data_IF_524807310162
#
_entry.id   IF_524807310162
#
_cell.length_a   1.000
_cell.length_b   1.000
_cell.length_c   1.000
_cell.angle_alpha   90.00
_cell.angle_beta   90.00
_cell.angle_gamma   90.00
#
_symmetry.space_group_name_H-M   'P 1'
#
loop_
_entity.id
_entity.type
_entity.pdbx_description
1 polymer ?
#
# COMPACT_ATOMS: atom_id res chain seq x y z
N UNK A 1 7.99 7.47 24.58
CA UNK A 1 6.39 6.46 24.47
C UNK A 1 6.16 6.66 22.75
N UNK A 2 6.09 5.64 22.17
CA UNK A 2 5.82 5.36 21.00
C UNK A 2 4.14 5.67 21.22
N UNK A 3 3.25 6.42 20.46
CA UNK A 3 1.64 6.97 20.41
C UNK A 3 0.78 5.40 20.29
N UNK A 4 0.14 5.49 20.88
CA UNK A 4 -0.63 4.51 20.59
C UNK A 4 -2.04 4.72 19.62
N UNK A 5 -2.60 4.18 18.47
CA UNK A 5 -3.40 4.33 17.53
C UNK A 5 -4.65 5.02 18.00
N UNK A 6 -5.42 5.42 17.71
CA UNK A 6 -6.61 6.15 18.54
C UNK A 6 -7.50 6.97 17.54
N UNK A 7 -8.91 6.69 17.41
CA UNK A 7 -9.68 7.27 16.92
C UNK A 7 -10.13 8.51 16.90
N UNK A 8 -9.90 9.53 17.90
CA UNK A 8 -9.79 10.59 18.53
C UNK A 8 -8.96 11.39 17.83
N UNK A 9 -7.46 10.94 17.93
CA UNK A 9 -6.53 11.63 17.74
C UNK A 9 -6.37 11.72 15.93
N UNK A 10 -6.89 10.41 15.44
CA UNK A 10 -6.66 10.29 13.57
C UNK A 10 -7.79 11.18 13.53
N UNK A 11 -9.07 11.52 13.76
CA UNK A 11 -10.12 12.47 13.69
C UNK A 11 -9.52 13.71 13.73
N UNK A 12 -8.62 14.47 14.28
CA UNK A 12 -8.35 15.65 14.32
C UNK A 12 -7.41 16.01 12.80
N UNK A 13 -6.93 15.17 12.53
CA UNK A 13 -6.39 15.34 11.14
C UNK A 13 -7.29 14.69 9.66
N UNK A 14 -8.38 14.19 10.51
CA UNK A 14 -9.03 13.67 8.75
C UNK A 14 -9.53 14.77 7.97
N UNK A 15 -9.36 14.95 6.63
CA UNK A 15 -10.06 15.27 5.84
C UNK A 15 -12.01 15.74 6.30
N UNK A 16 -12.50 16.41 5.28
CA UNK A 16 -13.81 17.12 5.20
C UNK A 16 -14.91 15.87 4.32
N UNK A 17 -13.97 15.38 3.46
CA UNK A 17 -14.21 14.15 2.35
C UNK A 17 -14.61 13.01 3.50
N UNK A 18 -13.66 12.66 3.82
CA UNK A 18 -13.81 11.74 4.70
C UNK A 18 -14.57 11.33 5.83
N UNK A 19 -14.53 12.72 6.76
CA UNK A 19 -15.43 12.77 7.54
C UNK A 19 -17.04 12.81 7.56
N UNK A 20 -17.45 13.26 6.18
CA UNK A 20 -18.54 13.88 5.82
C UNK A 20 -19.44 12.07 5.28
N UNK A 21 -18.30 10.98 4.74
CA UNK A 21 -18.82 9.77 4.77
C UNK A 21 -18.92 8.49 5.63
N UNK A 22 -18.48 9.42 6.95
CA UNK A 22 -17.88 8.83 8.08
C UNK A 22 -17.97 7.31 8.16
N UNK A 23 -16.74 6.48 7.50
CA UNK A 23 -16.56 5.07 7.14
C UNK A 23 -16.23 4.63 8.54
N UNK A 24 -16.56 3.80 8.48
CA UNK A 24 -16.70 3.17 9.74
C UNK A 24 -14.88 2.11 10.19
N UNK A 25 -14.23 2.93 11.34
CA UNK A 25 -13.33 3.39 11.56
C UNK A 25 -12.98 2.47 12.92
N UNK A 26 -12.59 1.00 12.72
CA UNK A 26 -12.28 -0.36 13.95
C UNK A 26 -10.33 -0.38 13.84
N UNK A 27 -9.70 -0.21 15.29
CA UNK A 27 -8.66 -0.27 15.93
C UNK A 27 -8.60 -1.08 16.41
N UNK A 28 -7.76 -2.21 16.53
CA UNK A 28 -7.88 -3.23 17.56
C UNK A 28 -6.50 -3.24 18.25
N UNK A 29 -6.27 -3.81 19.36
CA UNK A 29 -5.15 -3.57 19.91
C UNK A 29 -4.08 -4.97 19.43
N UNK A 30 -4.79 -6.66 18.64
CA UNK A 30 -4.33 -7.50 18.25
C UNK A 30 -5.17 -7.97 17.09
N UNK A 31 -4.80 -8.62 15.99
CA UNK A 31 -6.04 -9.17 15.02
C UNK A 31 -4.54 -10.45 14.31
N UNK A 32 -5.41 -11.38 13.67
CA UNK A 32 -4.14 -12.15 12.98
C UNK A 32 -3.81 -11.12 11.79
N UNK A 33 -4.84 -10.40 11.01
CA UNK A 33 -4.55 -9.68 9.60
C UNK A 33 -5.70 -8.94 9.60
N UNK A 34 -5.24 -7.70 9.27
CA UNK A 34 -6.03 -6.45 9.33
C UNK A 34 -6.90 -6.70 7.62
N UNK A 35 -6.43 -7.23 6.80
CA UNK A 35 -7.37 -7.74 5.99
C UNK A 35 -8.26 -8.81 5.92
N UNK A 36 -7.95 -9.43 6.37
CA UNK A 36 -9.05 -11.02 6.93
C UNK A 36 -10.58 -10.29 7.54
N UNK A 37 -10.01 -9.21 8.92
CA UNK A 37 -11.02 -8.77 9.11
C UNK A 37 -11.67 -7.84 8.07
N UNK A 38 -10.98 -6.82 7.28
CA UNK A 38 -11.54 -6.58 6.14
C UNK A 38 -12.45 -6.78 5.33
N UNK A 39 -12.21 -8.23 5.08
CA UNK A 39 -12.83 -8.90 4.38
C UNK A 39 -13.97 -10.17 5.19
N UNK A 40 -13.85 -9.83 6.32
CA UNK A 40 -15.01 -10.41 6.98
C UNK A 40 -16.03 -8.96 7.02
N UNK A 41 -15.80 -8.26 7.28
CA UNK A 41 -16.48 -6.91 7.14
C UNK A 41 -17.54 -6.95 5.89
N UNK A 42 -16.64 -7.21 4.78
CA UNK A 42 -17.48 -6.61 3.64
C UNK A 42 -18.38 -8.15 2.93
N UNK A 43 -18.32 -9.32 4.10
CA UNK A 43 -19.20 -9.81 3.28
C UNK A 43 -20.83 -10.33 5.03
N UNK A 44 -20.12 -9.36 5.99
CA UNK A 44 -21.14 -8.97 6.56
C UNK A 44 -22.32 -7.86 6.74
N UNK A 45 -21.48 -6.75 6.30
CA UNK A 45 -21.80 -5.31 6.83
C UNK A 45 -22.37 -4.50 5.22
N UNK A 46 -23.14 -3.64 5.71
CA UNK A 46 -24.37 -2.71 5.10
C UNK A 46 -23.54 -1.57 4.15
N UNK A 47 -22.33 -1.25 4.86
CA UNK A 47 -21.52 -0.36 4.68
C UNK A 47 -20.38 -0.49 4.22
N UNK A 48 -20.39 0.52 2.88
CA UNK A 48 -19.47 0.39 1.91
C UNK A 48 -18.10 0.51 1.70
N UNK A 49 -17.88 1.13 2.91
CA UNK A 49 -16.45 1.72 3.15
C UNK A 49 -15.73 1.16 4.42
N UNK A 50 -15.25 0.77 5.13
CA UNK A 50 -14.33 0.54 6.78
C UNK A 50 -13.01 0.73 6.51
N UNK A 51 -12.67 0.92 7.59
CA UNK A 51 -11.13 1.00 7.98
C UNK A 51 -10.78 -0.13 8.87
N UNK A 52 -9.47 -0.56 8.98
CA UNK A 52 -9.51 -1.67 10.33
C UNK A 52 -7.82 -1.29 10.25
N UNK A 53 -7.54 -1.20 11.50
CA UNK A 53 -6.43 -0.70 11.58
C UNK A 53 -5.91 -1.27 13.18
N UNK A 54 -4.84 -2.14 13.02
CA UNK A 54 -4.08 -2.36 14.34
C UNK A 54 -2.86 -2.46 15.13
N UNK A 55 -2.46 -2.69 16.21
CA UNK A 55 -1.29 -2.29 16.86
C UNK A 55 -0.62 -3.76 16.89
N UNK A 56 -0.88 -4.68 16.38
CA UNK A 56 -0.25 -5.83 16.16
C UNK A 56 -1.03 -6.62 14.93
N UNK A 57 0.02 -7.17 14.36
CA UNK A 57 -0.97 -8.66 13.17
C UNK A 57 0.14 -10.15 13.52
N UNK A 58 -1.04 -10.93 14.27
CA UNK A 58 -0.23 -12.42 14.50
C UNK A 58 0.39 -13.39 13.15
N UNK A 59 -0.42 -12.61 12.19
CA UNK A 59 -0.12 -13.71 10.88
C UNK A 59 -0.29 -12.54 9.20
N UNK A 60 0.15 -11.57 10.08
CA UNK A 60 0.42 -10.19 8.22
C UNK A 60 0.44 -11.04 7.44
N UNK A 61 0.67 -10.61 6.35
CA UNK A 61 0.40 -11.13 4.76
C UNK A 61 0.92 -10.50 3.81
N UNK A 62 1.99 -10.50 3.30
CA UNK A 62 2.17 -10.13 2.14
C UNK A 62 1.94 -11.13 0.68
N UNK A 63 2.42 -10.40 -0.13
CA UNK A 63 2.07 -11.02 -1.37
C UNK A 63 2.49 -12.47 -1.76
N UNK A 64 2.13 -13.60 -2.63
CA UNK A 64 2.62 -14.54 -2.54
C UNK A 64 2.97 -15.30 -1.58
N UNK A 65 2.01 -15.37 -0.36
CA UNK A 65 2.49 -16.11 1.01
C UNK A 65 3.45 -15.72 1.51
N UNK A 66 4.02 -14.57 1.84
CA UNK A 66 5.69 -14.02 2.29
C UNK A 66 4.60 -13.36 3.66
N UNK A 67 5.46 -13.63 4.70
CA UNK A 67 4.83 -13.15 5.82
C UNK A 67 5.56 -11.51 5.75
N UNK A 68 4.73 -10.73 6.86
CA UNK A 68 4.86 -9.43 7.04
C UNK A 68 5.26 -9.37 8.52
N UNK A 69 6.21 -8.75 8.55
CA UNK A 69 6.23 -8.78 10.05
C UNK A 69 5.70 -7.25 10.63
N UNK A 70 5.16 -7.98 12.08
CA UNK A 70 4.09 -6.66 12.37
C UNK A 70 4.09 -6.58 13.98
N UNK A 71 5.35 -6.22 14.72
CA UNK A 71 5.67 -5.84 15.94
C UNK A 71 4.83 -4.70 16.59
N UNK A 72 4.46 -5.60 17.59
CA UNK A 72 3.17 -4.55 18.72
C UNK A 72 3.75 -2.83 18.98
N UNK A 73 2.99 -1.99 18.11
CA UNK A 73 2.99 -0.61 18.47
C UNK A 73 3.58 0.30 17.50
N UNK A 74 4.73 -0.86 16.77
CA UNK A 74 5.66 -0.08 16.03
C UNK A 74 5.34 0.67 14.60
N UNK A 75 4.49 -0.02 14.10
CA UNK A 75 4.05 0.02 12.83
C UNK A 75 2.62 0.45 12.87
N UNK A 76 2.58 0.84 11.22
CA UNK A 76 0.68 1.02 10.91
C UNK A 76 0.58 0.00 9.55
N UNK A 77 -0.38 -0.87 10.01
CA UNK A 77 -1.49 -2.34 9.72
C UNK A 77 -2.46 -1.54 9.54
N UNK A 78 -3.02 -1.16 8.39
CA UNK A 78 -4.06 -0.75 7.61
C UNK A 78 -4.33 -1.85 6.64
N UNK A 79 -5.96 -1.94 6.76
CA UNK A 79 -6.41 -2.17 5.49
C UNK A 79 -8.16 -1.80 5.47
N UNK A 80 -8.23 -1.17 4.26
CA UNK A 80 -9.63 -0.32 3.57
C UNK A 80 -10.33 -1.43 2.85
N UNK A 81 -11.97 -1.71 3.35
CA UNK A 81 -12.80 -2.41 2.82
C UNK A 81 -13.23 -1.76 2.02
N UNK A 82 -13.71 -1.42 0.61
CA UNK A 82 -14.22 -1.21 -0.36
C UNK A 82 -15.16 -1.83 -1.01
N UNK A 83 -16.49 -1.61 -1.01
CA UNK A 83 -17.44 -2.55 -1.97
C UNK A 83 -17.07 -1.65 -3.12
N UNK A 84 -16.38 -1.87 -4.17
CA UNK A 84 -16.20 -1.28 -5.59
C UNK A 84 -17.12 -1.71 -6.53
N UNK A 85 -17.57 -0.31 -7.25
CA UNK A 85 -18.38 -0.45 -8.24
C UNK A 85 -17.93 -0.58 -9.80
N UNK A 86 -16.89 -1.21 -9.54
CA UNK A 86 -15.65 -1.40 -10.71
C UNK A 86 -15.80 -2.93 -10.93
N UNK A 87 -15.68 -3.36 -12.08
CA UNK A 87 -15.23 -4.98 -12.73
C UNK A 87 -13.92 -5.22 -12.07
N UNK A 88 -13.34 -6.59 -12.25
CA UNK A 88 -11.93 -6.41 -12.07
C UNK A 88 -10.62 -6.06 -13.29
N UNK A 89 -11.44 -5.81 -14.69
CA UNK A 89 -10.34 -5.22 -15.34
C UNK A 89 -10.50 -3.86 -15.39
N UNK A 90 -11.29 -3.46 -14.73
CA UNK A 90 -11.13 -1.30 -14.21
C UNK A 90 -10.29 -1.11 -12.37
N UNK A 91 -9.75 -2.55 -12.11
CA UNK A 91 -9.03 -2.49 -10.96
C UNK A 91 -7.41 -2.66 -11.61
N UNK A 92 -7.19 -2.67 -12.60
CA UNK A 92 -6.03 -3.02 -13.65
C UNK A 92 -5.03 -1.70 -12.90
N UNK A 93 -3.69 -1.59 -12.48
CA UNK A 93 -2.89 -0.09 -12.19
C UNK A 93 -3.14 -0.08 -10.33
N UNK A 94 -4.58 -0.20 -9.62
CA UNK A 94 -4.95 0.07 -8.42
C UNK A 94 -3.85 0.01 -7.24
N UNK A 95 -3.09 -0.96 -7.00
CA UNK A 95 -1.59 -1.01 -6.71
C UNK A 95 -0.81 -0.04 -7.00
N UNK A 96 -0.35 0.83 -8.11
CA UNK A 96 0.44 1.44 -8.11
C UNK A 96 -0.24 2.88 -7.48
N UNK A 97 -1.66 3.15 -8.08
CA UNK A 97 -2.20 4.52 -7.57
C UNK A 97 -1.93 4.64 -6.10
N UNK A 98 -2.38 3.38 -5.29
CA UNK A 98 -2.32 3.75 -3.89
C UNK A 98 -1.02 3.87 -3.49
N UNK A 99 0.18 3.28 -4.35
CA UNK A 99 1.58 3.32 -4.55
C UNK A 99 2.30 4.75 -4.23
N UNK A 100 1.40 5.09 -5.20
CA UNK A 100 2.02 7.06 -5.39
C UNK A 100 1.13 7.45 -4.65
N UNK A 101 0.05 7.46 -4.15
CA UNK A 101 -0.67 8.30 -3.09
C UNK A 101 0.44 8.40 -1.79
N UNK A 102 0.02 6.85 -1.68
CA UNK A 102 1.02 6.64 0.28
C UNK A 102 2.65 7.30 0.10
N UNK A 103 3.34 7.20 -1.19
CA UNK A 103 4.81 7.77 -1.63
C UNK A 103 4.78 9.14 -1.18
N UNK A 104 4.12 10.13 -1.87
CA UNK A 104 3.21 11.17 -1.81
C UNK A 104 3.22 11.50 -0.17
N UNK A 105 2.38 11.00 0.15
CA UNK A 105 1.78 11.19 1.71
C UNK A 105 3.29 11.20 2.59
N UNK A 106 3.94 9.99 2.48
CA UNK A 106 5.19 9.58 3.39
C UNK A 106 5.97 10.57 2.88
N UNK A 107 6.34 10.92 1.58
CA UNK A 107 7.56 12.22 1.20
C UNK A 107 7.06 13.14 2.06
N UNK A 108 5.92 13.72 2.70
CA UNK A 108 6.06 14.82 3.30
C UNK A 108 6.94 15.17 4.85
N UNK A 109 6.97 13.09 5.31
CA UNK A 109 7.55 13.18 6.86
C UNK A 109 9.27 12.50 6.61
N UNK A 110 9.45 12.24 5.43
CA UNK A 110 11.04 12.18 5.28
C UNK A 110 11.66 12.87 4.04
N UNK A 111 13.29 12.92 4.93
CA UNK A 111 13.95 13.58 4.16
C UNK A 111 14.68 13.01 3.17
N UNK A 112 14.49 11.73 3.08
CA UNK A 112 14.83 10.86 1.97
C UNK A 112 14.00 10.36 0.61
N UNK A 113 13.85 10.54 -0.64
CA UNK A 113 12.70 10.50 -1.23
C UNK A 113 12.23 9.16 -1.39
N UNK A 114 10.94 8.98 -0.69
CA UNK A 114 10.54 7.58 -0.99
C UNK A 114 9.70 7.25 -2.63
N UNK A 115 10.23 6.26 -2.94
CA UNK A 115 9.54 5.69 -4.60
C UNK A 115 8.74 4.33 -4.21
N UNK A 116 8.56 4.65 -5.41
CA UNK A 116 7.62 3.04 -6.09
C UNK A 116 8.01 2.00 -6.16
N UNK A 117 8.37 0.76 -6.11
CA UNK A 117 9.00 -0.02 -6.79
C UNK A 117 7.32 -1.22 -6.99
N UNK A 118 7.88 -1.15 -8.19
CA UNK A 118 6.58 -2.14 -9.58
C UNK A 118 7.22 -3.64 -8.06
N UNK A 119 5.29 -4.34 -8.42
CA UNK A 119 4.24 -3.59 -8.71
C UNK A 119 3.63 -3.57 -7.59
N UNK A 120 4.02 -3.07 -6.04
CA UNK A 120 3.47 -2.88 -4.51
C UNK A 120 4.29 -2.50 -3.59
N UNK A 121 5.29 -2.14 -4.01
CA UNK A 121 6.80 -1.49 -2.37
C UNK A 121 6.94 0.02 -2.68
N UNK A 122 7.04 0.18 -1.81
CA UNK A 122 7.71 1.82 -1.91
C UNK A 122 9.10 1.16 -0.55
N UNK A 123 10.14 2.01 -1.20
CA UNK A 123 11.58 2.19 -0.82
C UNK A 123 12.13 3.26 -1.12
N UNK A 124 12.96 3.28 0.27
CA UNK A 124 13.59 4.29 0.42
C UNK A 124 15.24 4.12 0.29
N UNK A 125 15.85 4.45 -0.16
CA UNK A 125 17.61 4.22 -0.87
C UNK A 125 17.84 2.78 -0.61
N UNK A 126 16.61 2.58 -1.20
CA UNK A 126 16.74 1.17 -1.96
C UNK A 126 16.39 -0.03 -1.28
N UNK A 127 15.66 0.16 0.38
CA UNK A 127 15.36 -0.40 1.41
C UNK A 127 13.93 -0.16 1.61
N UNK A 128 13.50 -1.20 1.66
CA UNK A 128 11.82 -1.45 1.86
C UNK A 128 10.98 -0.71 2.79
N UNK A 129 10.43 -0.08 2.84
CA UNK A 129 9.61 1.16 3.97
C UNK A 129 8.56 0.58 4.34
N UNK A 130 7.50 0.68 2.79
CA UNK A 130 6.28 -0.15 2.79
C UNK A 130 5.84 -1.29 2.05
N UNK A 131 4.59 -1.84 2.26
CA UNK A 131 3.88 -2.47 1.32
C UNK A 131 2.57 -2.45 1.24
N UNK A 132 2.00 -2.94 -0.24
CA UNK A 132 0.45 -2.45 -0.69
C UNK A 132 0.05 -4.24 -0.95
N UNK A 133 -0.92 -4.77 -0.35
CA UNK A 133 -1.39 -5.82 -0.73
C UNK A 133 -3.41 -5.62 -1.00
N UNK A 134 -3.16 -6.06 -2.56
CA UNK A 134 -4.54 -5.72 -2.65
C UNK A 134 -5.33 -7.27 -3.02
N UNK A 135 -6.42 -7.49 -2.34
CA UNK A 135 -7.12 -8.51 -2.41
C UNK A 135 -8.74 -8.48 -2.60
N UNK A 136 -8.91 -9.05 -3.32
CA UNK A 136 -10.84 -8.84 -3.93
C UNK A 136 -11.35 -10.27 -3.53
N UNK A 137 -12.60 -10.03 -3.64
CA UNK A 137 -13.68 -11.01 -3.40
C UNK A 137 -14.96 -11.13 -4.16
N UNK A 138 -15.93 -11.74 -4.36
CA UNK A 138 -17.12 -11.41 -4.66
C UNK A 138 -18.09 -11.38 -3.66
N UNK A 139 -19.67 -10.31 -3.46
CA UNK A 139 -20.06 -10.16 -2.51
C UNK A 139 -21.46 -9.57 -3.50
N UNK A 140 -22.09 -10.74 -3.19
CA UNK A 140 -23.10 -10.75 -4.26
C UNK A 140 -22.87 -10.51 -6.12
N UNK A 141 -23.25 -9.23 -6.66
CA UNK A 141 -23.29 -8.47 -7.66
C UNK A 141 -21.68 -7.93 -7.81
N UNK A 142 -21.34 -7.69 -6.68
CA UNK A 142 -20.54 -6.39 -6.84
C UNK A 142 -19.01 -7.12 -6.02
N UNK A 143 -17.90 -6.24 -6.32
CA UNK A 143 -16.61 -6.87 -6.05
C UNK A 143 -16.29 -5.97 -5.12
N UNK A 144 -15.96 -6.39 -3.91
CA UNK A 144 -15.38 -6.03 -2.59
C UNK A 144 -13.70 -6.07 -3.08
N UNK A 145 -13.34 -4.94 -2.58
CA UNK A 145 -11.71 -4.86 -2.59
C UNK A 145 -11.29 -4.35 -1.06
N UNK A 146 -10.63 -5.27 -0.88
CA UNK A 146 -9.20 -5.01 -0.10
C UNK A 146 -7.98 -4.51 -0.14
N UNK A 147 -7.41 -2.73 0.35
CA UNK A 147 -6.23 -2.32 0.53
C UNK A 147 -5.79 -2.66 1.41
N UNK A 148 -4.72 -3.54 1.52
CA UNK A 148 -3.74 -3.59 2.87
C UNK A 148 -2.48 -2.97 2.22
N UNK A 149 -2.24 -2.23 3.69
CA UNK A 149 -1.38 -1.82 3.80
C UNK A 149 -0.42 -1.88 5.18
N UNK A 150 0.74 -1.87 4.54
CA UNK A 150 2.10 -2.15 5.92
C UNK A 150 2.72 -0.69 6.08
N UNK A 151 3.27 -0.76 7.11
CA UNK A 151 4.55 0.40 6.79
C UNK A 151 5.24 0.77 8.16
N UNK A 152 6.32 0.34 7.94
CA UNK A 152 7.15 0.75 8.99
C UNK A 152 7.69 1.97 9.39
N UNK A 153 7.13 2.40 10.75
CA UNK A 153 7.43 3.04 11.05
C UNK A 153 8.62 3.64 12.37
N UNK A 154 8.29 2.54 13.56
CA UNK A 154 8.99 3.22 14.43
C UNK A 154 9.99 1.69 15.28
N UNK A 155 10.03 0.41 13.75
CA UNK A 155 10.50 -0.84 14.12
C UNK A 155 12.24 -0.60 14.06
N UNK A 156 13.02 -1.54 14.37
CA UNK A 156 14.06 -1.32 14.83
C UNK A 156 14.80 -2.44 14.31
N UNK A 157 16.07 -3.02 14.32
CA UNK A 157 16.88 -4.00 13.87
C UNK A 157 16.31 -4.98 14.41
N UNK A 158 16.20 -5.26 15.63
CA UNK A 158 15.55 -6.13 16.47
C UNK A 158 14.86 -6.94 16.31
N UNK A 159 13.45 -6.05 16.04
CA UNK A 159 12.31 -6.19 15.46
C UNK A 159 11.91 -6.71 14.18
N UNK A 160 13.12 -6.44 13.02
CA UNK A 160 13.00 -6.48 11.43
C UNK A 160 14.07 -7.61 11.05
N UNK A 161 14.57 -8.24 12.14
CA UNK A 161 16.13 -9.11 12.11
C UNK A 161 15.76 -10.43 11.31
N UNK A 162 14.28 -10.77 10.86
CA UNK A 162 13.61 -12.02 10.42
C UNK A 162 13.22 -11.70 9.13
N UNK A 163 13.82 -10.46 8.60
CA UNK A 163 12.91 -10.01 7.19
C UNK A 163 14.01 -9.92 6.69
N UNK A 164 13.87 -11.15 5.69
CA UNK A 164 14.87 -11.59 4.43
C UNK A 164 15.38 -10.58 3.08
N UNK A 165 15.22 -9.26 3.71
CA UNK A 165 15.41 -8.26 2.43
C UNK A 165 15.56 -6.92 3.23
N UNK A 166 16.29 -5.97 2.24
CA UNK A 166 16.86 -4.93 2.87
C UNK A 166 15.41 -4.08 3.35
N UNK A 167 15.20 -3.61 4.00
CA UNK A 167 14.31 -2.66 4.98
C UNK A 167 14.91 -1.26 5.72
N UNK A 168 13.58 -0.52 5.77
CA UNK A 168 14.47 0.23 6.67
C UNK A 168 12.42 1.40 7.33
N UNK A 169 12.72 1.96 8.11
CA UNK A 169 11.66 2.45 8.39
C UNK A 169 11.56 4.21 8.22
N UNK A 170 10.04 4.91 8.76
CA UNK A 170 9.85 6.10 8.50
C UNK A 170 10.62 7.28 9.47
N UNK A 171 11.01 6.68 11.19
CA UNK A 171 11.65 7.42 11.72
C UNK A 171 13.41 6.71 11.22
N UNK A 172 13.41 5.95 10.55
CA UNK A 172 15.33 5.98 10.07
C UNK A 172 15.32 6.84 9.18
N UNK A 173 14.08 7.50 8.58
CA UNK A 173 14.87 8.23 7.11
C UNK A 173 14.83 9.45 7.11
N UNK A 174 13.96 9.67 8.56
CA UNK A 174 13.07 11.32 8.67
C UNK A 174 14.79 11.65 10.15
N UNK A 175 14.96 11.07 10.47
CA UNK A 175 15.80 10.99 11.99
C UNK A 175 14.78 11.69 12.94
N UNK A 176 13.59 11.17 12.98
CA UNK A 176 12.43 12.10 13.83
C UNK A 176 11.56 11.19 14.30
N UNK A 177 11.19 10.53 15.66
CA UNK A 177 9.71 10.32 16.04
C UNK A 177 8.47 10.85 15.05
N UNK A 178 7.96 10.12 14.33
CA UNK A 178 7.02 10.36 13.94
C UNK A 178 5.55 9.65 14.56
N UNK A 179 4.44 10.55 14.48
CA UNK A 179 3.40 10.56 15.18
C UNK A 179 2.69 9.58 14.32
N UNK A 180 2.24 8.04 14.65
CA UNK A 180 1.32 6.77 13.68
C UNK A 180 -0.27 7.99 13.81
N UNK A 181 -0.74 8.53 14.50
CA UNK A 181 -1.66 8.74 13.86
C UNK A 181 -2.13 9.86 12.90
N UNK A 182 -1.06 10.93 12.97
CA UNK A 182 -0.93 11.89 11.79
C UNK A 182 -0.58 11.26 10.70
N UNK A 183 0.36 10.51 10.78
CA UNK A 183 0.76 9.79 9.58
C UNK A 183 -0.72 8.79 8.74
N UNK A 184 -1.13 8.40 9.41
CA UNK A 184 -2.49 7.54 9.51
C UNK A 184 -3.60 8.11 8.74
N UNK A 185 -3.92 9.44 9.64
CA UNK A 185 -5.09 10.39 8.95
C UNK A 185 -4.31 10.89 7.54
N UNK A 186 -3.28 11.05 7.10
CA UNK A 186 -2.80 11.76 6.08
C UNK A 186 -2.68 11.01 4.82
N UNK A 187 -2.47 9.62 5.24
CA UNK A 187 -2.75 8.19 4.24
C UNK A 187 -4.03 7.87 4.10
N UNK A 188 -4.88 7.91 4.80
CA UNK A 188 -6.06 7.93 4.82
C UNK A 188 -7.13 9.06 4.11
N UNK A 189 -6.86 10.19 4.08
CA UNK A 189 -7.08 11.43 3.44
C UNK A 189 -6.70 11.13 1.73
N UNK A 190 -5.54 10.96 1.18
CA UNK A 190 -5.32 10.59 0.23
C UNK A 190 -5.74 9.59 -0.48
N UNK A 191 -6.18 8.02 0.42
CA UNK A 191 -6.36 6.72 -0.44
C UNK A 191 -7.98 7.51 -0.56
N UNK A 192 -8.93 7.72 0.45
CA UNK A 192 -10.18 8.44 0.67
C UNK A 192 -10.64 9.28 -1.00
N UNK A 193 -9.36 9.70 -1.50
CA UNK A 193 -10.22 10.64 -2.66
C UNK A 193 -9.51 9.67 -3.69
N UNK A 194 -8.28 8.81 -3.49
CA UNK A 194 -8.38 7.58 -4.62
C UNK A 194 -9.85 7.40 -5.16
N UNK A 195 -10.17 6.22 -3.84
CA UNK A 195 -11.03 5.35 -3.68
C UNK A 195 -12.55 6.35 -4.48
N UNK A 196 -12.70 7.51 -4.14
CA UNK A 196 -13.57 8.47 -5.38
C UNK A 196 -13.11 8.21 -6.20
N UNK A 197 -12.64 9.14 -6.85
CA UNK A 197 -11.49 9.44 -8.04
C UNK A 197 -11.78 8.43 -8.77
N UNK A 198 -10.87 6.91 -8.65
CA UNK A 198 -10.81 5.52 -9.04
C UNK A 198 -11.50 5.28 -10.03
N UNK A 199 -12.84 4.96 -10.14
CA UNK A 199 -14.29 4.60 -10.89
C UNK A 199 -14.21 5.43 -12.22
N UNK A 200 -13.53 6.70 -12.06
CA UNK A 200 -14.27 7.59 -12.92
C UNK A 200 -12.53 7.97 -13.97
N UNK A 201 -11.53 7.23 -13.37
CA UNK A 201 -10.60 7.96 -14.16
C UNK A 201 -9.59 6.49 -14.01
N UNK A 202 -9.78 6.07 -13.01
CA UNK A 202 -8.45 4.35 -13.19
C UNK A 202 -7.45 4.71 -12.86
N UNK A 203 -6.35 3.71 -13.48
CA UNK A 203 -4.79 4.75 -12.84
C UNK A 203 -4.24 5.46 -14.24
N UNK A 204 -4.61 5.97 -15.18
CA UNK A 204 -4.24 6.80 -16.20
C UNK A 204 -4.27 8.50 -16.14
N UNK A 205 -5.07 9.02 -14.14
CA UNK A 205 -4.79 9.61 -13.82
C UNK A 205 -3.51 9.82 -12.36
N UNK A 206 -3.64 8.66 -11.88
CA UNK A 206 -2.19 8.71 -11.20
C UNK A 206 -0.67 8.22 -12.26
N UNK A 207 -0.70 7.76 -13.65
CA UNK A 207 0.13 6.99 -14.15
C UNK A 207 1.17 8.31 -13.90
N UNK A 208 1.09 9.67 -14.30
CA UNK A 208 2.46 10.97 -14.26
C UNK A 208 3.03 11.12 -13.00
N UNK A 209 1.83 10.85 -11.93
CA UNK A 209 2.76 11.03 -10.48
C UNK A 209 3.41 9.60 -10.38
N UNK A 210 3.17 8.61 -10.48
CA UNK A 210 3.63 7.28 -10.74
C UNK A 210 4.88 7.54 -11.46
N UNK A 211 5.05 8.16 -12.49
CA UNK A 211 6.52 7.85 -13.04
C UNK A 211 7.17 8.98 -12.71
N UNK A 212 7.06 9.76 -12.16
CA UNK A 212 7.71 10.87 -11.15
C UNK A 212 8.85 10.04 -9.64
N UNK A 213 7.58 8.91 -9.65
CA UNK A 213 7.96 7.90 -8.21
C UNK A 213 8.78 6.75 -8.85
N UNK A 214 8.18 6.47 -10.09
CA UNK A 214 8.99 4.89 -9.93
C UNK A 214 10.56 4.93 -10.31
N UNK A 215 10.94 3.62 -9.48
CA UNK A 215 11.93 3.33 -8.79
C UNK A 215 12.73 2.35 -9.83
N UNK A 216 12.06 2.02 -10.80
CA UNK A 216 12.78 0.97 -11.72
C UNK A 216 12.88 1.47 -13.16
N UNK A 217 12.44 2.40 -13.68
CA UNK A 217 11.97 3.01 -15.02
C UNK A 217 13.75 3.45 -15.18
N UNK A 218 13.99 3.13 -16.26
CA UNK A 218 15.20 2.78 -17.44
C UNK A 218 16.08 1.93 -16.28
N UNK A 219 16.12 1.48 -15.17
CA UNK A 219 16.75 0.73 -14.47
C UNK A 219 16.92 -0.90 -15.18
N UNK A 220 18.02 -1.59 -14.83
CA UNK A 220 17.88 -2.81 -15.10
C UNK A 220 18.11 -3.78 -14.39
N UNK A 221 17.18 -4.87 -14.64
CA UNK A 221 16.59 -5.55 -13.53
C UNK A 221 16.67 -7.15 -14.41
N UNK A 222 16.58 -7.85 -12.97
CA UNK A 222 16.27 -9.07 -12.92
C UNK A 222 15.05 -9.67 -12.84
N UNK A 223 14.54 -9.96 -14.32
CA UNK A 223 12.91 -10.93 -13.67
C UNK A 223 13.13 -12.43 -14.17
N UNK A 224 12.30 -12.99 -13.33
CA UNK A 224 12.12 -14.73 -13.94
C UNK A 224 10.77 -14.69 -14.88
N UNK A 225 10.84 -15.37 -16.08
CA UNK A 225 10.38 -15.95 -16.98
C UNK A 225 10.22 -17.07 -17.02
N UNK A 226 9.49 -18.27 -16.98
CA UNK A 226 9.45 -19.63 -17.42
C UNK A 226 10.25 -20.50 -16.83
N UNK A 227 10.64 -19.89 -15.33
CA UNK A 227 11.57 -20.36 -14.34
C UNK A 227 13.00 -20.33 -14.94
N UNK A 228 13.58 -19.05 -16.24
CA UNK A 228 14.54 -18.39 -16.16
C UNK A 228 15.20 -16.98 -15.68
N UNK A 229 16.25 -16.76 -14.89
CA UNK A 229 16.27 -15.26 -14.66
C UNK A 229 16.74 -14.40 -15.83
N UNK A 230 16.32 -13.64 -16.28
CA UNK A 230 16.69 -12.57 -17.48
C UNK A 230 17.08 -11.51 -17.25
N UNK A 231 18.29 -10.83 -17.81
CA UNK A 231 18.34 -9.12 -17.50
C UNK A 231 17.23 -8.30 -18.47
N UNK A 232 16.80 -7.55 -18.59
CA UNK A 232 15.83 -6.59 -18.83
C UNK A 232 16.25 -5.01 -18.06
N UNK A 233 15.77 -4.43 -19.35
CA UNK A 233 15.71 -3.14 -19.33
C UNK A 233 14.22 -2.50 -19.02
N UNK A 234 13.87 -1.76 -17.55
CA UNK A 234 12.41 -1.64 -17.51
C UNK A 234 12.74 -0.12 -18.36
N UNK A 235 11.27 0.04 -18.81
CA UNK A 235 11.39 1.44 -19.91
C UNK A 235 10.07 2.16 -18.89
N UNK A 236 9.19 1.48 -18.01
CA UNK A 236 8.27 2.19 -17.42
C UNK A 236 6.82 1.04 -17.13
N UNK A 237 5.41 1.75 -17.31
CA UNK A 237 4.36 1.37 -17.34
C UNK A 237 3.57 1.82 -18.13
N UNK A 238 2.75 0.49 -18.86
CA UNK A 238 1.66 1.20 -19.76
C UNK A 238 0.19 1.49 -18.70
N UNK A 239 -0.88 1.76 -19.83
CA UNK A 239 -2.04 2.64 -19.34
C UNK A 239 -2.40 1.36 -18.19
N UNK A 240 -2.64 0.55 -18.30
CA UNK A 240 -2.98 -0.56 -17.06
C UNK A 240 -2.33 -0.26 -16.08
N UNK A 241 -1.13 -0.49 -15.61
CA UNK A 241 -0.09 -0.38 -14.78
C UNK A 241 0.96 -1.87 -14.80
N UNK A 242 1.12 -2.29 -16.07
CA UNK A 242 1.79 -3.49 -16.77
C UNK A 242 3.37 -2.87 -16.84
N UNK A 243 4.50 -3.67 -16.56
CA UNK A 243 5.56 -3.35 -16.40
C UNK A 243 6.18 -3.58 -18.21
N UNK A 244 6.29 -2.26 -18.90
CA UNK A 244 6.91 -2.31 -19.85
C UNK A 244 8.50 -2.51 -19.78
N UNK A 245 9.06 -3.85 -20.33
CA UNK A 245 10.66 -4.42 -20.29
C UNK A 245 11.07 -4.06 -22.05
N UNK A 246 12.56 -3.92 -21.93
CA UNK A 246 13.42 -3.74 -23.02
C UNK A 246 14.03 -5.22 -22.98
N UNK A 247 13.96 -6.23 -24.28
CA UNK A 247 14.79 -7.40 -24.42
C UNK A 247 15.54 -7.23 -26.03
N UNK A 248 16.92 -6.99 -26.05
CA UNK A 248 17.56 -7.05 -27.26
C UNK A 248 16.56 -6.17 -28.45
N UNK A 249 16.22 -4.97 -27.98
CA UNK A 249 15.41 -4.31 -28.76
C UNK A 249 13.96 -4.57 -29.24
N UNK A 250 13.47 -5.89 -28.19
CA UNK A 250 11.98 -5.86 -28.06
C UNK A 250 11.36 -5.63 -26.87
N UNK A 251 10.04 -5.16 -26.81
CA UNK A 251 9.67 -4.87 -26.01
C UNK A 251 8.47 -5.99 -25.51
N UNK A 252 8.61 -6.18 -24.13
CA UNK A 252 7.18 -6.95 -23.67
C UNK A 252 6.58 -6.27 -22.33
N UNK A 253 5.22 -6.59 -21.95
CA UNK A 253 4.70 -6.51 -21.10
C UNK A 253 4.26 -7.42 -19.86
N UNK A 254 4.27 -7.00 -18.35
CA UNK A 254 4.52 -8.33 -17.51
C UNK A 254 3.57 -7.39 -16.62
N UNK A 255 2.59 -8.13 -16.15
CA UNK A 255 1.47 -8.30 -15.43
C UNK A 255 2.01 -8.51 -13.97
N UNK A 256 2.13 -9.73 -13.78
CA UNK A 256 2.79 -9.99 -12.63
C UNK A 256 4.32 -10.19 -12.41
N UNK A 257 4.60 -9.98 -10.88
CA UNK A 257 6.38 -9.82 -10.98
C UNK A 257 6.46 -10.63 -9.48
#
# INVERSE_FOLDING_TARGET
MFTVLDKEELNKFLGTGILRSQPEIIITSKTDSTNEDAKSFLKKQKNDIAIHLSEQQLAGKGRNGKKWISPKGKNIYLSIAWKSPLNYSQLDGLSLSVGTVLAKSLNMYCNDSIKVKWPNDLLANNKKTAGILIETLEIGKTIGVVIGIGINVHMDYEEGKEIDQDWTSVDEISNLINDRNRITADLLNGIYELIESYPEHGFSYYKKDFENLDLLRDSMCQIEVRNKKEKVKVIGVNHSGELIVEKKGKYDELRYG
#
